data_IF_260591606332
#
_entry.id   IF_260591606332
#
_cell.length_a   1.000
_cell.length_b   1.000
_cell.length_c   1.000
_cell.angle_alpha   90.00
_cell.angle_beta   90.00
_cell.angle_gamma   90.00
#
_symmetry.space_group_name_H-M   'P 1'
#
loop_
_entity.id
_entity.type
_entity.pdbx_description
1 polymer ?
#
# COMPACT_ATOMS: atom_id res chain seq x y z
N UNK A 1 -42.07 18.06 -21.60
CA UNK A 1 -40.84 18.74 -21.92
C UNK A 1 -39.55 17.32 -21.54
N UNK A 2 -38.62 17.35 -22.52
CA UNK A 2 -37.97 16.22 -22.28
C UNK A 2 -36.68 16.68 -21.82
N UNK A 3 -35.94 16.68 -20.62
CA UNK A 3 -35.29 17.32 -20.06
C UNK A 3 -33.24 16.45 -20.80
N UNK A 4 -33.07 17.34 -21.25
CA UNK A 4 -31.44 17.15 -22.01
C UNK A 4 -30.56 16.22 -20.63
N UNK A 5 -30.14 15.28 -21.03
CA UNK A 5 -29.56 15.08 -20.13
C UNK A 5 -27.69 15.84 -20.65
N UNK A 6 -27.15 16.78 -19.72
CA UNK A 6 -25.79 16.96 -20.89
C UNK A 6 -24.71 16.10 -19.89
N UNK A 7 -24.15 15.62 -21.12
CA UNK A 7 -23.34 14.87 -20.45
C UNK A 7 -22.13 15.68 -20.22
N UNK A 8 -21.55 15.35 -19.19
CA UNK A 8 -19.90 15.87 -19.27
C UNK A 8 -18.83 14.97 -18.62
N UNK A 9 -18.07 15.55 -19.63
CA UNK A 9 -16.93 14.47 -20.08
C UNK A 9 -15.69 15.27 -19.88
N UNK A 10 -14.68 14.57 -18.73
CA UNK A 10 -13.21 15.62 -18.81
C UNK A 10 -12.25 14.44 -19.08
N UNK A 11 -11.21 14.48 -19.85
CA UNK A 11 -10.07 13.91 -20.06
C UNK A 11 -8.99 14.15 -18.77
N UNK A 12 -8.62 12.84 -18.24
CA UNK A 12 -7.28 13.16 -17.31
C UNK A 12 -5.98 12.33 -17.59
N UNK A 13 -5.30 12.13 -17.02
CA UNK A 13 -4.04 11.69 -17.15
C UNK A 13 -3.68 10.75 -16.02
N UNK A 14 -3.50 9.69 -16.06
CA UNK A 14 -3.71 8.84 -13.95
C UNK A 14 -1.81 8.68 -14.18
N UNK A 15 -1.14 9.35 -13.06
CA UNK A 15 0.05 9.44 -13.41
C UNK A 15 0.57 8.19 -11.62
N UNK A 16 1.35 7.70 -11.72
CA UNK A 16 1.18 6.59 -10.81
C UNK A 16 2.74 7.04 -10.28
N UNK A 17 2.68 6.54 -8.71
CA UNK A 17 4.34 6.41 -8.29
C UNK A 17 5.53 5.74 -8.79
N UNK A 18 6.52 6.59 -8.53
CA UNK A 18 7.86 5.55 -9.22
C UNK A 18 8.40 5.52 -7.56
N UNK A 19 9.59 4.18 -7.72
CA UNK A 19 10.31 3.70 -6.82
C UNK A 19 11.27 4.47 -6.25
N UNK A 20 11.47 4.87 -4.86
CA UNK A 20 12.61 5.23 -3.77
C UNK A 20 13.82 5.03 -4.35
N UNK A 21 14.88 5.71 -4.83
CA UNK A 21 16.09 4.56 -5.41
C UNK A 21 17.77 5.10 -4.80
N UNK A 22 18.45 4.90 -3.67
CA UNK A 22 19.74 4.70 -3.48
C UNK A 22 20.54 3.41 -3.26
N UNK A 23 21.46 3.98 -4.26
CA UNK A 23 22.78 2.82 -4.67
C UNK A 23 21.85 1.50 -5.21
N UNK A 24 22.21 0.74 -4.86
CA UNK A 24 21.02 -0.60 -5.69
C UNK A 24 19.73 -0.80 -4.74
N UNK A 25 19.44 -0.28 -3.50
CA UNK A 25 18.42 -0.29 -2.91
C UNK A 25 17.32 0.52 -3.54
N UNK A 26 15.95 0.02 -4.16
CA UNK A 26 14.84 0.50 -4.78
C UNK A 26 13.67 -0.09 -4.40
N UNK A 27 12.87 0.87 -4.07
CA UNK A 27 11.50 -0.24 -2.89
C UNK A 27 10.10 1.18 -3.71
N UNK A 28 8.98 0.45 -3.77
CA UNK A 28 8.08 0.91 -3.53
C UNK A 28 6.90 0.37 -3.37
N UNK A 29 5.86 0.78 -2.73
CA UNK A 29 4.49 0.29 -2.10
C UNK A 29 3.30 0.95 -2.03
N UNK A 30 1.99 0.64 -2.26
CA UNK A 30 0.91 0.85 -2.09
C UNK A 30 -0.22 0.01 -0.64
N UNK A 31 -0.77 0.34 0.14
CA UNK A 31 -2.14 0.24 0.62
C UNK A 31 -3.15 -0.23 -0.37
N UNK A 32 -3.52 -1.80 -0.68
CA UNK A 32 -4.06 -2.50 -1.76
C UNK A 32 -5.54 -2.93 -1.11
N UNK A 33 -6.11 -2.75 0.29
CA UNK A 33 -6.86 -3.61 0.50
C UNK A 33 -6.89 -3.32 2.30
N UNK A 34 -7.89 -2.54 2.57
CA UNK A 34 -8.74 -2.25 4.11
C UNK A 34 -9.76 -3.39 4.48
N UNK A 35 -9.77 -3.62 5.43
CA UNK A 35 -10.58 -4.59 6.07
C UNK A 35 -11.28 -3.70 7.27
N UNK A 36 -12.28 -3.37 7.54
CA UNK A 36 -12.72 -2.69 8.77
C UNK A 36 -13.23 -3.82 9.95
N UNK A 37 -13.81 -4.87 9.21
CA UNK A 37 -14.74 -5.71 10.23
C UNK A 37 -13.26 -6.80 11.02
N UNK A 38 -12.49 -7.11 10.38
CA UNK A 38 -11.21 -7.64 10.58
C UNK A 38 -9.72 -6.57 11.13
N UNK A 39 -10.14 -5.48 11.28
CA UNK A 39 -9.21 -4.19 11.74
C UNK A 39 -7.66 -4.86 10.86
N UNK A 40 -7.64 -5.14 10.10
CA UNK A 40 -6.35 -5.58 8.83
C UNK A 40 -6.37 -4.80 7.63
N UNK A 41 -5.35 -4.05 7.25
CA UNK A 41 -4.91 -3.50 6.15
C UNK A 41 -3.56 -4.37 5.03
N UNK A 42 -3.80 -4.42 4.17
CA UNK A 42 -3.07 -5.20 3.09
C UNK A 42 -2.16 -3.98 2.40
N UNK A 43 -0.83 -4.33 2.22
CA UNK A 43 0.32 -3.75 2.35
C UNK A 43 0.74 -4.69 0.87
N UNK A 44 0.76 -4.02 -0.62
CA UNK A 44 2.28 -4.33 -1.37
C UNK A 44 3.16 -3.59 -1.34
N UNK A 45 4.40 -4.62 -1.64
CA UNK A 45 5.77 -3.92 -2.03
C UNK A 45 6.52 -4.81 -2.86
N UNK A 46 6.79 -3.25 -3.57
CA UNK A 46 7.76 -3.77 -4.93
C UNK A 46 9.29 -3.72 -4.50
N UNK A 47 9.80 -4.91 -4.14
CA UNK A 47 11.39 -5.42 -3.57
C UNK A 47 12.43 -5.28 -5.33
N UNK A 48 13.22 -4.45 -5.13
CA UNK A 48 13.90 -4.04 -6.33
C UNK A 48 13.08 -4.07 -7.82
N UNK A 49 12.35 -3.04 -8.28
CA UNK A 49 11.65 -3.09 -9.23
C UNK A 49 12.65 -3.08 -10.49
N UNK A 50 13.78 -2.73 -10.03
CA UNK A 50 14.32 -2.00 -11.21
C UNK A 50 15.35 -3.72 -11.67
N UNK A 51 15.37 -4.66 -11.10
CA UNK A 51 16.37 -5.72 -10.89
C UNK A 51 17.63 -5.40 -11.00
N UNK A 52 18.02 -4.53 -10.13
CA UNK A 52 19.90 -4.63 -9.84
C UNK A 52 20.44 -5.93 -9.36
N UNK A 53 21.23 -5.64 -9.36
CA UNK A 53 22.28 -6.80 -8.60
C UNK A 53 22.73 -6.15 -7.43
N UNK A 54 21.48 -6.69 -6.28
CA UNK A 54 21.64 -6.04 -4.86
C UNK A 54 22.29 -7.12 -3.75
N UNK A 55 22.87 -6.35 -3.48
CA UNK A 55 24.24 -7.26 -2.09
C UNK A 55 23.52 -7.25 -1.04
N UNK A 56 23.45 -8.11 -0.73
CA UNK A 56 23.25 -8.00 1.20
C UNK A 56 21.86 -7.57 1.15
N UNK A 57 20.57 -7.68 0.82
CA UNK A 57 19.69 -7.22 0.67
C UNK A 57 18.55 -7.37 1.93
N UNK A 58 18.19 -6.35 2.87
CA UNK A 58 17.22 -6.69 3.75
C UNK A 58 16.25 -6.00 3.60
N UNK A 59 14.75 -6.29 3.79
CA UNK A 59 13.95 -5.20 4.05
C UNK A 59 13.10 -5.32 4.98
N UNK A 60 12.91 -3.82 5.80
CA UNK A 60 12.02 -3.72 6.90
C UNK A 60 10.82 -3.66 6.34
N UNK A 61 9.53 -3.58 7.26
CA UNK A 61 8.55 -3.40 7.49
C UNK A 61 8.00 -3.41 8.43
N UNK A 62 7.80 -1.68 8.97
CA UNK A 62 7.60 -1.10 9.77
C UNK A 62 6.14 -0.38 10.08
N UNK A 63 5.01 -1.29 11.29
CA UNK A 63 4.31 -0.33 11.61
C UNK A 63 4.18 0.79 12.23
N UNK A 64 5.04 1.63 11.44
CA UNK A 64 4.75 3.34 11.68
C UNK A 64 5.55 3.92 10.45
N UNK A 65 5.41 5.17 9.87
CA UNK A 65 6.06 5.80 8.41
C UNK A 65 7.64 5.80 9.04
N UNK A 66 8.11 5.61 7.43
CA UNK A 66 9.22 5.51 7.08
C UNK A 66 9.89 6.67 6.28
N UNK A 67 10.76 7.22 6.42
CA UNK A 67 11.16 8.11 5.02
C UNK A 67 11.95 7.71 4.42
N UNK A 68 12.25 8.71 2.91
CA UNK A 68 12.94 8.14 1.75
C UNK A 68 14.35 7.52 1.85
N UNK A 69 14.99 7.58 3.68
CA UNK A 69 16.34 6.86 3.92
C UNK A 69 16.17 5.72 4.76
N UNK A 70 14.76 5.23 5.33
CA UNK A 70 14.61 4.56 5.89
C UNK A 70 14.89 4.62 7.23
N UNK A 71 14.67 5.85 7.74
CA UNK A 71 14.63 5.88 9.09
C UNK A 71 12.79 5.75 9.70
N UNK A 72 12.46 5.35 10.74
CA UNK A 72 10.93 5.37 11.43
C UNK A 72 11.26 6.38 12.12
N UNK A 73 9.71 6.98 11.24
CA UNK A 73 8.93 8.31 12.16
C UNK A 73 7.96 8.19 12.70
N UNK A 74 7.98 7.73 14.13
CA UNK A 74 6.70 7.76 14.92
C UNK A 74 6.05 8.77 15.17
N UNK A 75 4.81 8.50 15.45
CA UNK A 75 3.64 9.51 16.06
C UNK A 75 2.58 10.04 14.85
N UNK A 76 2.77 9.07 13.40
CA UNK A 76 1.78 9.84 12.12
C UNK A 76 1.12 8.52 11.60
N UNK A 77 0.40 7.44 13.07
CA UNK A 77 -0.49 6.60 11.88
C UNK A 77 0.71 5.23 12.93
N UNK A 78 -0.16 4.11 12.77
CA UNK A 78 0.42 3.19 12.86
C UNK A 78 -0.05 1.70 12.91
N UNK A 79 0.62 0.77 12.51
CA UNK A 79 0.35 -0.77 12.64
C UNK A 79 0.31 -1.75 13.36
N UNK A 80 -0.03 -2.92 13.60
CA UNK A 80 0.49 -3.41 14.10
C UNK A 80 1.33 -5.31 13.79
N UNK A 81 2.58 -4.67 13.86
CA UNK A 81 4.06 -5.94 12.88
C UNK A 81 4.23 -7.00 14.09
N UNK A 82 3.68 -8.51 14.17
CA UNK A 82 4.31 -9.27 15.20
C UNK A 82 4.67 -10.56 14.28
N UNK A 83 4.68 -11.91 14.97
CA UNK A 83 5.01 -13.10 14.77
C UNK A 83 3.36 -13.33 13.42
N UNK A 84 2.31 -13.03 14.06
CA UNK A 84 0.85 -13.16 13.44
C UNK A 84 0.68 -12.39 11.94
N UNK A 85 1.27 -11.38 11.78
CA UNK A 85 1.59 -10.62 10.24
C UNK A 85 1.52 -11.39 9.00
N UNK A 86 0.77 -11.52 8.65
CA UNK A 86 0.53 -12.48 7.02
C UNK A 86 2.00 -11.72 6.35
N UNK A 87 2.70 -12.49 5.50
CA UNK A 87 3.76 -11.74 4.93
C UNK A 87 4.13 -13.26 4.00
N UNK A 88 3.76 -12.93 2.28
CA UNK A 88 4.12 -13.27 1.26
C UNK A 88 4.82 -12.83 0.44
N UNK A 89 5.68 -13.71 -0.20
CA UNK A 89 7.14 -13.03 -1.02
C UNK A 89 6.80 -14.14 -2.33
N UNK A 90 6.71 -12.97 -3.27
CA UNK A 90 6.78 -13.78 -4.59
C UNK A 90 7.81 -13.15 -5.72
N UNK A 91 8.48 -13.74 -6.24
CA UNK A 91 9.85 -13.57 -7.68
C UNK A 91 9.11 -13.56 -8.84
N UNK A 92 9.93 -12.07 -9.19
CA UNK A 92 8.97 -11.79 -10.62
C UNK A 92 10.36 -11.96 -11.51
N UNK A 93 10.41 -13.03 -12.62
CA UNK A 93 10.91 -13.11 -13.60
C UNK A 93 11.63 -12.20 -14.33
N UNK A 94 12.78 -12.67 -15.29
CA UNK A 94 13.52 -11.12 -15.81
C UNK A 94 12.13 -10.96 -16.92
N UNK A 95 11.77 -11.89 -17.75
CA UNK A 95 10.60 -11.39 -18.56
C UNK A 95 9.32 -10.76 -18.27
N UNK A 96 9.11 -10.84 -16.87
CA UNK A 96 7.93 -10.09 -16.24
C UNK A 96 7.87 -8.61 -16.06
N UNK A 97 6.92 -7.83 -16.37
CA UNK A 97 6.74 -6.70 -15.83
C UNK A 97 5.80 -6.41 -14.50
N UNK A 98 6.30 -5.50 -13.98
CA UNK A 98 5.51 -4.82 -12.57
C UNK A 98 4.24 -4.01 -13.22
N UNK A 99 2.65 -4.18 -12.86
CA UNK A 99 2.21 -3.05 -12.86
C UNK A 99 2.40 -1.76 -12.63
N UNK A 100 2.07 -0.64 -13.12
CA UNK A 100 2.72 0.76 -12.40
C UNK A 100 1.69 0.90 -11.61
N UNK A 101 0.85 0.65 -11.05
CA UNK A 101 -0.51 0.63 -9.81
C UNK A 101 -0.12 0.10 -8.90
N UNK A 102 0.87 -0.49 -8.96
CA UNK A 102 1.82 -1.08 -7.64
C UNK A 102 0.65 -2.45 -7.30
N UNK A 103 -0.45 -2.76 -7.74
CA UNK A 103 -1.31 -3.55 -7.80
C UNK A 103 -1.25 -4.71 -8.26
N UNK A 104 -1.16 -5.88 -7.32
CA UNK A 104 -1.53 -7.39 -8.43
C UNK A 104 -2.71 -7.64 -7.95
N UNK A 105 -3.55 -7.67 -8.65
CA UNK A 105 -4.82 -8.67 -8.71
C UNK A 105 -4.86 -10.50 -8.84
N UNK A 106 -3.85 -10.96 -10.00
CA UNK A 106 -3.54 -12.47 -10.01
C UNK A 106 -1.79 -12.72 -9.52
N UNK A 107 -1.89 -13.16 -8.19
CA UNK A 107 -0.34 -13.91 -7.58
C UNK A 107 -0.05 -15.09 -8.47
N UNK A 108 -1.01 -15.65 -8.88
CA UNK A 108 -0.67 -17.06 -9.52
C UNK A 108 0.52 -17.23 -10.78
N UNK A 109 0.76 -15.91 -11.17
CA UNK A 109 2.12 -15.70 -12.30
C UNK A 109 2.81 -15.31 -11.71
N UNK A 110 2.91 -15.66 -10.79
CA UNK A 110 4.46 -15.00 -10.06
C UNK A 110 4.39 -16.53 -9.14
N UNK A 111 5.94 -16.64 -9.06
CA UNK A 111 6.89 -17.80 -7.91
C UNK A 111 6.49 -17.42 -6.58
N UNK A 112 6.22 -18.38 -5.81
CA UNK A 112 5.91 -18.00 -4.43
C UNK A 112 7.04 -18.57 -3.27
N UNK A 113 7.57 -17.90 -2.97
CA UNK A 113 8.80 -18.26 -2.71
C UNK A 113 8.68 -17.58 -0.92
N UNK A 114 7.74 -17.91 -0.28
CA UNK A 114 7.32 -17.55 0.81
C UNK A 114 8.51 -18.62 2.18
N UNK A 115 7.97 -19.70 1.67
CA UNK A 115 8.41 -20.76 2.18
C UNK A 115 10.38 -20.51 2.39
N UNK A 116 11.04 -20.02 1.51
CA UNK A 116 11.87 -20.01 1.73
C UNK A 116 12.58 -18.65 2.84
N UNK A 117 11.31 -17.95 3.16
CA UNK A 117 11.86 -16.61 3.91
C UNK A 117 11.74 -17.43 5.44
N UNK A 118 11.32 -18.29 5.68
CA UNK A 118 10.86 -18.95 7.29
C UNK A 118 11.57 -18.53 8.33
N UNK A 119 13.24 -19.09 7.83
CA UNK A 119 14.22 -18.80 8.63
C UNK A 119 15.00 -17.93 8.47
N UNK A 120 14.58 -17.06 7.74
CA UNK A 120 15.00 -15.20 7.40
C UNK A 120 14.03 -14.08 7.82
N UNK A 121 13.21 -14.15 8.82
CA UNK A 121 12.03 -13.32 8.88
C UNK A 121 12.58 -13.15 11.04
N UNK A 122 12.57 -12.03 11.11
CA UNK A 122 13.11 -11.14 12.32
C UNK A 122 11.80 -10.25 12.72
N UNK A 123 11.29 -10.25 14.15
CA UNK A 123 10.75 -9.56 14.57
C UNK A 123 11.00 -9.08 15.69
N UNK A 124 11.32 -7.50 15.88
CA UNK A 124 11.43 -6.40 17.08
C UNK A 124 10.99 -5.56 16.59
N UNK A 125 10.69 -4.78 17.66
CA UNK A 125 9.90 -3.34 18.02
C UNK A 125 8.64 -2.75 17.05
N UNK A 126 7.85 -3.79 16.73
CA UNK A 126 7.09 -3.30 15.60
C UNK A 126 7.68 -3.28 14.48
N UNK A 127 8.41 -4.24 13.81
CA UNK A 127 9.17 -4.34 12.39
C UNK A 127 9.58 -5.49 12.44
N UNK A 128 9.12 -6.19 11.37
CA UNK A 128 9.59 -7.19 10.52
C UNK A 128 10.70 -7.18 9.48
N UNK A 129 11.71 -8.14 9.80
CA UNK A 129 13.36 -7.79 8.57
C UNK A 129 13.18 -8.95 8.21
N UNK A 130 13.11 -8.59 6.17
CA UNK A 130 13.22 -10.07 6.11
C UNK A 130 14.74 -10.26 5.16
N UNK A 131 15.46 -11.13 5.42
CA UNK A 131 16.81 -11.11 4.83
C UNK A 131 16.61 -12.18 3.06
N UNK A 132 16.90 -11.23 1.99
CA UNK A 132 17.39 -11.58 0.82
C UNK A 132 17.98 -11.91 0.34
N UNK A 133 19.34 -11.73 1.03
CA UNK A 133 20.82 -11.87 0.56
C UNK A 133 21.41 -10.94 -0.86
N UNK A 134 21.75 -11.86 -1.59
CA UNK A 134 22.13 -11.28 -2.86
C UNK A 134 21.17 -11.49 -4.10
N UNK A 135 20.62 -10.53 -4.82
CA UNK A 135 19.32 -10.95 -5.46
C UNK A 135 19.56 -10.01 -6.52
N UNK A 136 19.32 -10.59 -7.52
CA UNK A 136 19.31 -9.67 -9.19
C UNK A 136 17.74 -9.75 -10.03
N UNK A 137 16.50 -10.15 -9.10
CA UNK A 137 15.32 -10.37 -9.46
C UNK A 137 14.38 -9.48 -8.71
N UNK A 138 13.47 -8.76 -9.51
CA UNK A 138 12.30 -8.35 -8.35
C UNK A 138 11.34 -8.99 -7.58
N UNK A 139 10.61 -8.48 -6.48
CA UNK A 139 10.28 -9.42 -5.61
C UNK A 139 8.73 -8.73 -5.45
N UNK A 140 7.67 -9.53 -4.72
CA UNK A 140 6.57 -8.84 -4.66
C UNK A 140 6.61 -8.82 -3.13
N UNK A 141 5.71 -8.73 -2.08
CA UNK A 141 5.55 -8.74 -0.56
C UNK A 141 4.31 -8.35 -0.60
N UNK A 142 3.33 -9.31 -0.13
CA UNK A 142 2.24 -9.46 0.29
C UNK A 142 1.78 -8.97 1.73
N UNK A 143 2.14 -7.97 2.17
CA UNK A 143 1.52 -7.89 4.16
C UNK A 143 -0.01 -7.65 4.03
N UNK A 144 -0.17 -8.64 5.30
CA UNK A 144 -1.38 -8.10 5.38
C UNK A 144 -1.32 -7.90 7.16
N UNK A 145 -1.52 -6.72 8.08
CA UNK A 145 -1.32 -6.25 9.19
C UNK A 145 -2.33 -6.10 10.15
N UNK A 146 -2.36 -6.14 11.06
CA UNK A 146 -3.61 -5.31 12.05
C UNK A 146 -3.19 -4.06 12.11
N UNK A 147 -4.26 -3.06 12.43
CA UNK A 147 -4.33 -1.71 12.79
C UNK A 147 -5.06 -1.85 14.52
N UNK A 148 -5.40 -0.42 14.87
CA UNK A 148 -6.12 -0.07 15.81
C UNK A 148 -6.26 1.06 15.69
N UNK A 149 -8.23 1.60 15.66
CA UNK A 149 -8.86 2.30 15.28
C UNK A 149 -8.85 3.33 16.50
N UNK A 150 -8.75 4.61 16.31
CA UNK A 150 -8.62 5.82 17.32
C UNK A 150 -10.12 5.68 18.09
N UNK A 151 -9.89 6.34 19.43
CA UNK A 151 -10.75 6.22 20.50
C UNK A 151 -12.27 6.79 19.94
N UNK A 152 -11.80 7.71 18.71
CA UNK A 152 -13.30 8.33 18.20
C UNK A 152 -13.42 7.54 16.83
N UNK A 153 -13.17 6.67 16.82
CA UNK A 153 -13.17 5.98 15.12
C UNK A 153 -12.67 6.03 13.84
N UNK A 154 -11.57 6.86 14.23
CA UNK A 154 -10.95 7.42 12.79
C UNK A 154 -9.78 6.63 12.81
N UNK A 155 -9.09 6.71 11.74
CA UNK A 155 -8.32 5.58 10.48
C UNK A 155 -7.00 6.63 10.34
N UNK A 156 -6.27 6.18 11.74
CA UNK A 156 -4.97 6.59 12.08
C UNK A 156 -3.66 5.80 11.91
N UNK A 157 -4.00 5.17 10.51
CA UNK A 157 -2.98 3.61 10.02
C UNK A 157 -1.69 4.18 8.55
N UNK A 158 -0.52 4.05 9.28
CA UNK A 158 0.27 4.01 8.72
C UNK A 158 1.99 2.90 8.60
N UNK A 159 1.88 2.36 7.67
CA UNK A 159 2.76 1.45 7.36
C UNK A 159 3.74 1.87 6.52
N UNK A 160 5.25 1.50 7.38
CA UNK A 160 6.53 1.95 5.84
C UNK A 160 7.19 0.46 5.90
N UNK A 161 8.22 0.50 4.80
CA UNK A 161 8.82 -0.45 4.27
C UNK A 161 10.02 0.56 3.72
N UNK A 162 11.13 -0.23 3.87
CA UNK A 162 12.58 0.45 3.93
C UNK A 162 13.69 -1.31 3.23
N UNK A 163 14.07 -0.78 2.27
CA UNK A 163 15.07 -1.85 1.21
C UNK A 163 16.80 -1.20 1.68
N UNK A 164 17.48 -1.74 2.11
CA UNK A 164 19.24 -1.98 2.60
C UNK A 164 19.83 -2.66 1.47
N UNK A 165 20.45 -2.05 1.17
CA UNK A 165 21.83 -2.82 0.13
C UNK A 165 23.26 -2.67 0.63
N UNK A 166 24.05 -3.21 0.37
CA UNK A 166 25.21 -3.06 0.95
C UNK A 166 26.27 -2.59 -0.77
N UNK A 167 27.22 -1.40 -0.86
CA UNK A 167 27.92 -0.98 -1.95
C UNK A 167 29.04 -1.83 -1.95
N UNK A 168 29.82 -1.38 -3.14
CA UNK A 168 31.28 -1.79 -3.48
C UNK A 168 32.09 -1.92 -2.54
N UNK A 169 31.81 -0.67 -1.51
CA UNK A 169 32.77 -0.34 -0.37
C UNK A 169 32.31 -0.43 0.57
N UNK A 170 31.32 -1.52 0.82
CA UNK A 170 30.97 -2.02 1.93
C UNK A 170 30.00 -0.95 2.89
N UNK A 171 29.34 -0.04 2.32
CA UNK A 171 28.70 0.91 3.15
C UNK A 171 27.16 0.48 2.57
N UNK A 172 26.26 0.95 3.73
CA UNK A 172 25.13 0.98 3.33
C UNK A 172 24.04 1.90 2.79
N UNK A 173 23.47 1.71 1.63
CA UNK A 173 22.43 2.27 1.05
C UNK A 173 21.19 1.82 1.89
N UNK A 174 19.94 2.95 1.82
CA UNK A 174 18.66 2.77 2.39
C UNK A 174 17.78 3.71 1.22
N UNK A 175 16.77 2.83 1.19
CA UNK A 175 15.85 3.68 0.32
C UNK A 175 14.50 3.02 0.74
N UNK A 176 13.46 3.84 1.47
CA UNK A 176 11.99 3.79 2.00
C UNK A 176 10.73 4.54 1.90
N UNK A 177 9.82 3.62 1.63
CA UNK A 177 8.48 3.92 1.29
C UNK A 177 7.57 3.94 2.47
N UNK A 178 6.45 4.57 2.60
CA UNK A 178 5.28 5.20 3.34
C UNK A 178 4.27 5.09 2.77
N UNK A 179 3.28 3.88 3.26
CA UNK A 179 1.79 4.40 2.94
C UNK A 179 1.30 4.94 4.32
N UNK A 180 -0.25 5.70 3.95
CA UNK A 180 -1.16 6.06 5.02
C UNK A 180 -2.36 6.59 4.31
N UNK A 181 -3.69 6.12 4.82
CA UNK A 181 -5.17 6.13 4.51
C UNK A 181 -5.28 7.63 4.43
N UNK A 182 -6.12 8.26 3.25
CA UNK A 182 -6.56 9.54 3.01
C UNK A 182 -8.21 9.18 2.88
N UNK A 183 -9.36 9.75 3.73
CA UNK A 183 -10.69 9.33 3.87
C UNK A 183 -11.01 10.43 2.83
N UNK A 184 -12.29 10.30 1.99
CA UNK A 184 -13.23 10.71 1.92
C UNK A 184 -14.77 10.55 1.79
N UNK A 185 -15.67 11.62 2.10
CA UNK A 185 -16.97 11.26 1.94
C UNK A 185 -17.72 11.66 0.86
N UNK A 186 -18.91 11.08 -0.08
CA UNK A 186 -20.24 11.66 -0.87
C UNK A 186 -20.94 12.37 0.09
N UNK A 187 -21.38 13.56 -0.44
CA UNK A 187 -23.00 13.77 -0.02
C UNK A 187 -23.82 14.18 -0.97
N UNK A 188 -25.12 13.77 -0.33
CA UNK A 188 -26.32 14.22 -1.02
C UNK A 188 -27.45 14.75 -0.39
N UNK A 189 -27.85 15.85 -0.64
CA UNK A 189 -28.66 16.44 -0.19
C UNK A 189 -29.80 16.75 -0.96
N UNK A 190 -31.35 17.38 -1.00
CA UNK A 190 -31.99 17.17 -1.74
C UNK A 190 -33.38 17.97 -1.36
N UNK A 191 -33.53 18.84 -1.46
CA UNK A 191 -34.63 20.06 -1.36
C UNK A 191 -36.10 20.08 -2.09
N UNK A 192 -37.29 20.31 -1.71
CA UNK A 192 -38.57 20.10 -2.05
C UNK A 192 -39.71 20.56 -2.00
N UNK A 193 -40.51 21.26 -2.64
CA UNK A 193 -41.47 22.00 -1.98
C UNK A 193 -43.09 21.47 -2.24
N UNK A 194 -44.08 21.15 -1.28
CA UNK A 194 -45.58 20.35 -1.11
C UNK A 194 -45.89 20.78 -2.03
N UNK A 195 -46.68 19.92 -3.38
CA UNK A 195 -47.69 20.14 -4.31
C UNK A 195 -48.35 20.64 -3.40
N UNK A 196 -49.12 21.72 -4.18
CA UNK A 196 -50.39 22.84 -3.85
C UNK A 196 -51.89 21.49 -3.57
N UNK A 197 -52.63 21.20 -3.07
CA UNK A 197 -53.54 20.66 -2.65
C UNK A 197 -54.79 21.42 -3.86
N UNK A 198 -54.71 20.15 -5.06
CA UNK A 198 -55.94 20.63 -6.02
C UNK A 198 -57.64 20.43 -5.41
N UNK A 199 -57.89 21.75 -5.00
CA UNK A 199 -58.99 22.43 -4.64
C UNK A 199 -60.07 21.51 -5.44
N UNK A 200 -61.25 20.55 -5.14
CA UNK A 200 -62.29 20.35 -5.62
C UNK A 200 -63.40 20.96 -5.65
N UNK A 201 -63.36 21.99 -6.68
CA UNK A 201 -64.89 22.95 -6.66
C UNK A 201 -65.73 21.78 -7.28
N UNK A 202 -66.51 21.16 -6.17
CA UNK A 202 -68.13 20.74 -5.84
C UNK A 202 -68.95 22.24 -6.31
N UNK A 203 -69.69 21.93 -7.64
CA UNK A 203 -70.41 22.64 -7.56
C UNK A 203 -71.76 22.08 -7.19
N UNK A 204 -72.61 23.14 -6.22
CA UNK A 204 -73.77 22.46 -5.85
C UNK A 204 -74.80 23.00 -6.75
#
# INVERSE_FOLDING_TARGET
MLQQVKETSQNVTVDYQDPMVHGDSNIQSIFTKLDEDKQTIEQQIYVNPLKKSATNTKVDIAGSQVDDYGNIKLGNGSTIIDQNTEIKVYKVNSDQQLPQSNRIYDFSQYEDVTSQFDNKKSFSNNVATLDFGDINSAYIIKVVSKYTPTSDGELDIAQGTSMRTTDKYGYYNYAGYSNFIVTSNDTGGGDGTVKPEEKVIQNW
#
